data_IF_219078490761
#
_entry.id   IF_219078490761
#
_cell.length_a   1.000
_cell.length_b   1.000
_cell.length_c   1.000
_cell.angle_alpha   90.00
_cell.angle_beta   90.00
_cell.angle_gamma   90.00
#
_symmetry.space_group_name_H-M   'P 1'
#
loop_
_entity.id
_entity.type
_entity.pdbx_description
1 polymer ?
#
# COMPACT_ATOMS: atom_id res chain seq x y z
N UNK A 1 5.08 16.67 -8.05
CA UNK A 1 3.29 15.89 -8.06
C UNK A 1 2.70 16.24 -6.44
N UNK A 2 1.63 17.20 -6.41
CA UNK A 2 1.04 17.35 -5.61
C UNK A 2 -0.29 16.28 -5.36
N UNK A 3 0.07 15.08 -4.59
CA UNK A 3 -1.38 14.45 -4.26
C UNK A 3 -2.37 14.97 -3.18
N UNK A 4 -3.58 14.67 -3.37
CA UNK A 4 -4.37 14.96 -2.58
C UNK A 4 -4.54 14.04 -1.05
N UNK A 5 -3.98 14.78 -0.07
CA UNK A 5 -4.31 13.59 1.41
C UNK A 5 -5.38 13.27 1.86
N UNK A 6 -5.73 12.21 2.11
CA UNK A 6 -7.23 11.44 2.12
C UNK A 6 -6.29 11.39 4.43
N UNK A 7 -7.57 11.91 4.76
CA UNK A 7 -6.72 11.22 6.45
C UNK A 7 -7.39 10.61 7.23
N UNK A 8 -6.36 9.66 7.40
CA UNK A 8 -6.92 8.32 8.26
C UNK A 8 -8.25 8.57 8.94
N UNK A 9 -9.01 7.40 8.38
CA UNK A 9 -10.47 7.71 9.07
C UNK A 9 -10.30 7.06 10.47
N UNK A 10 -10.98 8.08 11.44
CA UNK A 10 -10.89 7.61 12.87
C UNK A 10 -11.91 6.07 13.15
N UNK A 11 -11.37 5.38 13.90
CA UNK A 11 -12.19 4.28 14.47
C UNK A 11 -13.40 3.68 14.17
N UNK A 12 -14.12 4.46 14.83
CA UNK A 12 -15.67 4.24 14.49
C UNK A 12 -16.05 4.20 12.78
N UNK A 13 -15.34 5.34 12.37
CA UNK A 13 -16.15 5.43 11.09
C UNK A 13 -15.16 4.68 10.13
N UNK A 14 -13.75 4.11 10.74
CA UNK A 14 -13.63 2.98 9.47
C UNK A 14 -13.95 1.51 9.91
N UNK A 15 -14.68 1.30 10.96
CA UNK A 15 -15.38 -0.07 11.07
C UNK A 15 -16.73 -0.21 10.50
N UNK A 16 -17.97 1.36 10.63
CA UNK A 16 -19.05 1.32 10.42
C UNK A 16 -19.16 0.97 8.71
N UNK A 17 -17.67 2.05 7.81
CA UNK A 17 -17.07 2.12 6.46
C UNK A 17 -16.95 0.50 5.72
N UNK A 18 -16.06 -0.49 6.89
CA UNK A 18 -15.71 -1.52 6.40
C UNK A 18 -16.77 -2.61 6.58
N UNK A 19 -17.83 -2.66 6.93
CA UNK A 19 -18.39 -3.46 8.09
C UNK A 19 -19.88 -3.11 6.99
N UNK A 20 -20.20 -1.95 6.46
CA UNK A 20 -21.19 -1.03 5.95
C UNK A 20 -21.51 -1.32 4.18
N UNK A 21 -19.97 -1.10 3.81
CA UNK A 21 -20.10 -0.63 2.19
C UNK A 21 -19.32 -2.11 1.87
N UNK A 22 -20.06 -2.96 1.06
CA UNK A 22 -19.60 -3.90 0.36
C UNK A 22 -19.04 -3.56 -1.20
N UNK A 23 -19.57 -2.59 -1.37
CA UNK A 23 -18.47 -1.63 -2.76
C UNK A 23 -19.23 -0.80 -3.64
N UNK A 24 -18.99 -0.16 -4.51
CA UNK A 24 -18.74 1.15 -4.83
C UNK A 24 -18.83 0.56 -6.76
N UNK A 25 -19.50 1.02 -7.71
CA UNK A 25 -19.46 0.77 -8.94
C UNK A 25 -19.85 2.18 -9.48
N UNK A 26 -18.81 3.01 -10.40
CA UNK A 26 -18.95 4.06 -11.19
C UNK A 26 -19.35 3.75 -12.70
N UNK A 27 -20.71 3.83 -13.17
CA UNK A 27 -20.72 3.88 -14.41
C UNK A 27 -20.61 5.23 -15.57
N UNK A 28 -19.50 5.10 -15.99
CA UNK A 28 -19.41 6.46 -17.00
C UNK A 28 -19.58 6.21 -18.39
N UNK A 29 -20.24 7.30 -19.17
CA UNK A 29 -20.90 7.71 -20.54
C UNK A 29 -19.98 8.28 -20.66
N UNK A 30 -19.35 8.30 -21.96
CA UNK A 30 -17.95 9.13 -22.52
C UNK A 30 -18.71 9.87 -24.00
N UNK A 31 -19.14 10.75 -24.00
CA UNK A 31 -19.02 11.27 -26.04
C UNK A 31 -17.51 12.03 -26.06
N UNK A 32 -16.62 11.73 -26.85
CA UNK A 32 -15.74 12.20 -26.82
C UNK A 32 -15.55 12.56 -28.00
N UNK A 33 -15.35 14.18 -28.36
CA UNK A 33 -15.68 15.08 -29.72
C UNK A 33 -14.16 16.08 -29.63
N UNK A 34 -12.99 15.64 -28.71
CA UNK A 34 -11.80 15.90 -28.91
C UNK A 34 -11.09 14.87 -30.00
N UNK A 35 -10.13 14.98 -30.95
CA UNK A 35 -9.69 14.34 -31.19
C UNK A 35 -8.34 13.41 -31.04
N UNK A 36 -8.81 13.16 -30.16
CA UNK A 36 -7.15 12.40 -29.47
C UNK A 36 -8.56 11.41 -28.55
N UNK A 37 -7.62 10.28 -27.99
CA UNK A 37 -8.20 9.47 -27.28
C UNK A 37 -7.66 9.29 -26.04
N UNK A 38 -7.64 8.38 -24.89
CA UNK A 38 -7.05 8.98 -24.09
C UNK A 38 -7.80 7.77 -22.71
N UNK A 39 -6.92 8.10 -21.65
CA UNK A 39 -7.58 7.66 -20.05
C UNK A 39 -7.25 8.54 -19.01
N UNK A 40 -8.43 8.44 -18.16
CA UNK A 40 -7.87 9.04 -17.03
C UNK A 40 -8.38 8.42 -16.22
N UNK A 41 -7.72 7.99 -14.88
CA UNK A 41 -7.87 7.23 -13.68
C UNK A 41 -7.49 8.22 -12.11
N UNK A 42 -8.47 7.81 -11.31
CA UNK A 42 -7.87 7.88 -9.92
C UNK A 42 -7.07 6.60 -9.63
N UNK A 43 -5.90 7.23 -9.18
CA UNK A 43 -4.84 6.41 -8.50
C UNK A 43 -4.33 6.68 -6.74
N UNK A 44 -4.20 5.80 -6.15
CA UNK A 44 -4.13 6.15 -4.95
C UNK A 44 -3.13 5.29 -4.32
N UNK A 45 -2.66 5.80 -2.96
CA UNK A 45 -1.58 5.33 -2.56
C UNK A 45 -1.34 5.43 -0.72
N UNK A 46 -0.33 4.96 -0.15
CA UNK A 46 -0.71 4.83 1.27
C UNK A 46 0.85 6.01 1.23
N UNK A 47 1.36 6.49 0.40
CA UNK A 47 2.56 7.02 0.45
C UNK A 47 1.84 8.69 -0.60
N UNK A 48 2.37 10.21 -0.46
CA UNK A 48 1.87 10.82 -0.91
C UNK A 48 3.04 10.90 -2.13
N UNK A 49 4.17 10.40 -2.34
CA UNK A 49 5.19 10.62 -3.32
C UNK A 49 4.74 9.04 -4.19
N UNK A 50 4.40 8.87 -5.20
CA UNK A 50 4.31 7.01 -6.11
C UNK A 50 4.40 7.93 -7.04
N UNK A 51 4.77 6.60 -8.14
CA UNK A 51 4.20 6.73 -9.67
C UNK A 51 3.31 6.46 -10.18
N UNK A 52 3.00 7.51 -11.57
CA UNK A 52 1.83 7.51 -12.50
C UNK A 52 1.39 6.62 -13.16
N UNK A 53 2.45 6.11 -13.44
CA UNK A 53 2.70 4.44 -13.98
C UNK A 53 3.50 3.40 -13.84
N UNK A 54 3.61 2.33 -14.20
CA UNK A 54 4.59 1.21 -13.93
C UNK A 54 5.78 0.95 -14.50
N UNK A 55 6.08 1.80 -15.35
CA UNK A 55 7.17 1.75 -16.53
C UNK A 55 8.80 2.21 -15.45
N UNK A 56 10.11 1.47 -15.72
CA UNK A 56 11.20 1.75 -14.94
C UNK A 56 11.16 3.25 -15.15
N UNK A 57 11.23 3.77 -15.90
CA UNK A 57 11.84 5.41 -16.02
C UNK A 57 10.80 6.07 -15.14
N UNK A 58 9.65 5.92 -14.99
CA UNK A 58 8.76 6.78 -13.82
C UNK A 58 9.42 6.00 -12.64
N UNK A 59 9.60 4.58 -12.35
CA UNK A 59 10.19 4.19 -10.87
C UNK A 59 11.31 4.97 -10.46
N UNK A 60 12.21 4.68 -11.41
CA UNK A 60 13.50 5.16 -11.48
C UNK A 60 13.55 6.41 -11.20
N UNK A 61 12.94 7.78 -11.72
CA UNK A 61 12.01 9.21 -11.57
C UNK A 61 11.87 9.48 -10.40
N UNK A 62 11.14 8.73 -9.31
CA UNK A 62 10.40 8.60 -8.14
C UNK A 62 11.60 7.84 -6.97
N UNK A 63 12.33 7.05 -7.31
CA UNK A 63 13.69 6.65 -6.68
C UNK A 63 14.45 8.22 -6.60
N UNK A 64 14.93 9.10 -7.68
CA UNK A 64 15.70 10.10 -7.69
C UNK A 64 15.45 10.73 -6.81
N UNK A 65 13.78 11.18 -6.89
CA UNK A 65 13.46 12.30 -5.97
C UNK A 65 13.45 12.20 -4.78
N UNK A 66 13.17 10.45 -4.25
CA UNK A 66 13.65 9.98 -2.66
C UNK A 66 15.18 10.09 -2.73
N UNK A 67 16.04 10.55 -3.43
CA UNK A 67 17.15 10.47 -3.31
C UNK A 67 17.94 8.99 -2.98
N UNK A 68 17.23 7.90 -3.36
CA UNK A 68 17.71 6.62 -3.47
C UNK A 68 18.83 6.43 -4.69
N UNK A 69 19.73 5.49 -3.79
CA UNK A 69 20.77 4.87 -4.91
C UNK A 69 20.34 3.64 -5.28
N UNK A 70 19.23 3.05 -4.51
CA UNK A 70 18.68 1.72 -4.57
C UNK A 70 17.96 1.52 -6.01
N UNK A 71 17.06 0.26 -6.05
CA UNK A 71 16.00 -0.31 -6.77
C UNK A 71 14.81 0.05 -6.77
N UNK A 72 13.85 0.54 -6.90
CA UNK A 72 12.77 0.36 -7.16
C UNK A 72 11.64 -0.13 -8.33
N UNK A 73 10.97 -1.07 -7.49
CA UNK A 73 10.28 -1.89 -8.40
C UNK A 73 8.31 -2.13 -8.19
N UNK A 74 7.99 -3.22 -9.00
CA UNK A 74 7.02 -3.42 -8.48
C UNK A 74 6.58 -5.22 -8.51
N UNK A 75 6.42 -5.07 -7.03
CA UNK A 75 5.65 -6.74 -6.52
C UNK A 75 4.08 -6.73 -6.72
N UNK A 76 3.43 -7.86 -7.22
CA UNK A 76 2.09 -7.96 -6.81
C UNK A 76 1.32 -9.12 -6.58
N UNK A 77 2.28 -10.23 -6.12
CA UNK A 77 1.77 -11.17 -5.62
C UNK A 77 2.23 -11.35 -3.89
N UNK A 78 1.34 -12.00 -3.35
CA UNK A 78 1.20 -12.38 -1.85
C UNK A 78 1.89 -13.30 -1.14
N UNK A 79 2.06 -14.57 -2.79
CA UNK A 79 2.94 -15.31 -2.66
C UNK A 79 4.56 -14.74 -1.89
N UNK A 80 5.13 -13.78 -2.62
CA UNK A 80 6.50 -13.09 -2.70
C UNK A 80 6.19 -12.20 -1.05
N UNK A 81 5.47 -11.81 -1.16
CA UNK A 81 4.86 -10.16 -0.01
C UNK A 81 4.85 -11.16 0.95
N UNK A 82 5.55 -11.74 1.81
CA UNK A 82 4.80 -12.61 2.85
C UNK A 82 6.23 -12.42 3.91
N UNK A 83 5.86 -12.67 5.22
CA UNK A 83 6.73 -12.63 6.11
C UNK A 83 8.07 -13.85 6.11
N UNK A 84 7.26 -15.21 5.63
CA UNK A 84 8.54 -16.25 5.49
C UNK A 84 9.55 -16.46 4.03
N UNK A 85 9.33 -15.19 3.62
CA UNK A 85 10.01 -14.93 2.48
C UNK A 85 11.13 -14.34 3.35
N UNK A 86 12.65 -14.57 3.32
CA UNK A 86 13.30 -13.84 3.90
C UNK A 86 13.81 -12.30 2.86
N UNK A 87 13.96 -12.65 1.83
CA UNK A 87 14.44 -11.53 0.87
C UNK A 87 13.43 -10.48 1.07
N UNK A 88 12.33 -10.25 1.73
CA UNK A 88 11.64 -9.30 1.39
C UNK A 88 10.69 -8.89 2.94
N UNK A 89 10.38 -7.32 3.32
CA UNK A 89 9.88 -6.80 4.16
C UNK A 89 9.25 -6.26 4.40
N UNK A 90 8.00 -6.91 5.00
CA UNK A 90 6.24 -6.35 4.22
C UNK A 90 5.84 -5.37 5.54
N UNK A 91 6.73 -5.36 6.91
CA UNK A 91 5.74 -4.42 7.94
C UNK A 91 5.76 -2.79 7.85
N UNK A 92 6.27 -2.23 6.74
CA UNK A 92 6.89 -0.73 6.60
C UNK A 92 4.91 -0.59 5.80
N UNK A 93 4.50 -1.30 5.52
CA UNK A 93 2.71 -1.18 4.79
C UNK A 93 2.42 -1.90 5.19
N UNK A 94 2.17 -3.63 5.30
CA UNK A 94 1.13 -4.35 6.22
C UNK A 94 1.20 -4.68 7.47
N UNK A 95 0.09 -4.34 8.34
CA UNK A 95 0.29 -4.55 9.87
C UNK A 95 0.37 -5.88 9.72
N UNK A 96 -0.51 -6.76 9.25
CA UNK A 96 -0.37 -7.99 8.98
C UNK A 96 -0.27 -8.79 7.79
N UNK A 97 0.28 -9.92 7.79
CA UNK A 97 0.32 -10.82 6.51
C UNK A 97 -0.79 -10.50 5.31
N UNK A 98 -1.64 -11.19 6.30
CA UNK A 98 -3.19 -11.20 5.56
C UNK A 98 -3.65 -10.02 5.12
N UNK A 99 -3.32 -8.38 5.35
CA UNK A 99 -3.59 -7.38 4.53
C UNK A 99 -3.19 -7.26 3.19
N UNK A 100 -2.17 -8.33 2.36
CA UNK A 100 -1.54 -8.16 1.27
C UNK A 100 -3.12 -8.61 0.13
N UNK A 101 -2.53 -7.78 -0.67
CA UNK A 101 -3.77 -7.99 -1.68
C UNK A 101 -3.59 -8.19 -3.21
N UNK A 102 -3.78 -9.93 -3.52
CA UNK A 102 -3.03 -10.12 -4.93
C UNK A 102 -3.90 -9.50 -6.33
N UNK A 103 -2.72 -9.26 -7.11
CA UNK A 103 -2.51 -8.21 -8.30
C UNK A 103 -2.64 -6.47 -7.90
N UNK A 104 -2.47 -5.84 -6.52
CA UNK A 104 -2.50 -4.89 -6.55
C UNK A 104 -0.68 -4.32 -6.48
N UNK A 105 -0.35 -3.29 -7.01
CA UNK A 105 1.19 -3.28 -7.30
C UNK A 105 1.93 -2.53 -5.88
N UNK A 106 2.79 -3.24 -5.27
CA UNK A 106 3.25 -3.09 -4.15
C UNK A 106 4.65 -2.56 -4.30
N UNK A 107 5.21 -1.27 -4.23
CA UNK A 107 6.49 -0.73 -4.69
C UNK A 107 7.30 -1.48 -3.56
N UNK A 108 8.41 -1.91 -4.00
CA UNK A 108 9.71 -2.35 -2.96
C UNK A 108 10.69 -1.27 -3.32
N UNK A 109 11.24 -1.22 -2.31
CA UNK A 109 12.69 -0.31 -2.35
C UNK A 109 13.52 -2.13 -2.17
N UNK A 110 14.62 -1.93 -2.72
CA UNK A 110 15.55 -2.85 -3.39
C UNK A 110 17.07 -2.24 -2.83
N UNK A 111 17.88 -2.35 -1.66
CA UNK A 111 18.64 -1.93 -1.32
C UNK A 111 19.96 -3.20 -1.08
N UNK A 112 21.30 -2.88 -2.10
CA UNK A 112 22.34 -3.55 -2.68
C UNK A 112 22.75 -4.39 -0.93
N UNK A 113 22.92 -5.66 -0.62
CA UNK A 113 23.26 -6.36 0.53
C UNK A 113 22.61 -6.72 1.58
N UNK A 114 21.02 -5.75 1.54
CA UNK A 114 20.45 -6.02 2.50
C UNK A 114 19.18 -6.70 1.97
N UNK A 115 17.85 -6.78 3.20
CA UNK A 115 16.81 -7.53 2.66
C UNK A 115 15.77 -6.31 1.85
N UNK A 116 14.91 -6.59 1.03
CA UNK A 116 14.12 -5.68 0.34
C UNK A 116 12.78 -5.18 0.97
N UNK A 117 12.55 -4.13 1.21
CA UNK A 117 11.46 -3.52 1.58
C UNK A 117 10.43 -3.29 1.41
N UNK A 118 9.20 -3.28 1.36
CA UNK A 118 8.18 -3.36 1.30
C UNK A 118 7.67 -1.48 1.03
N UNK A 119 7.62 -0.82 0.59
CA UNK A 119 7.62 0.66 0.68
C UNK A 119 6.31 1.48 0.78
N UNK A 120 5.41 0.88 -0.17
CA UNK A 120 4.08 1.33 -0.16
C UNK A 120 3.47 0.71 -1.28
N UNK A 121 2.03 0.89 -1.33
CA UNK A 121 1.50 0.50 -2.70
C UNK A 121 0.54 1.45 -3.36
N UNK A 122 0.33 0.97 -4.87
CA UNK A 122 -0.65 2.11 -5.59
C UNK A 122 -1.27 1.06 -6.41
N UNK A 123 -2.80 1.76 -6.27
CA UNK A 123 -3.68 1.27 -7.04
C UNK A 123 -4.84 2.16 -8.14
N UNK A 124 -5.86 1.64 -8.73
CA UNK A 124 -6.48 2.42 -9.38
C UNK A 124 -8.07 2.26 -8.84
N UNK A 125 -8.53 3.35 -8.29
CA UNK A 125 -10.07 3.51 -7.79
C UNK A 125 -10.71 3.63 -8.67
N UNK A 126 -10.72 4.56 -9.82
CA UNK A 126 -11.60 4.91 -11.00
C UNK A 126 -10.46 4.99 -12.01
N UNK A 127 -11.49 4.79 -13.05
CA UNK A 127 -11.04 4.72 -14.76
C UNK A 127 -12.11 4.96 -15.40
N UNK A 128 -11.62 6.12 -16.63
CA UNK A 128 -12.59 6.68 -17.40
C UNK A 128 -11.65 6.43 -18.38
N UNK A 129 -12.15 5.70 -19.51
CA UNK A 129 -11.41 5.29 -20.85
C UNK A 129 -12.26 6.49 -22.22
N UNK A 130 -11.23 7.72 -22.89
CA UNK A 130 -11.99 8.30 -23.89
C UNK A 130 -11.53 7.45 -25.05
N UNK A 131 -12.86 7.06 -25.46
CA UNK A 131 -13.19 6.70 -26.51
C UNK A 131 -12.22 7.46 -27.99
N UNK A 132 -11.24 6.81 -28.85
CA UNK A 132 -11.11 7.64 -30.47
C UNK A 132 -12.67 7.51 -30.97
N UNK A 133 -12.42 9.18 -31.52
CA UNK A 133 -13.73 9.42 -32.43
C UNK A 133 -13.73 8.28 -33.79
N UNK A 134 -14.56 8.66 -33.93
CA UNK A 134 -15.33 7.29 -35.10
C UNK A 134 -15.34 7.81 -36.32
N UNK A 135 -14.93 9.25 -36.43
CA UNK A 135 -14.99 9.52 -37.94
C UNK A 135 -14.37 10.59 -37.50
N UNK A 136 -13.15 11.51 -38.50
CA UNK A 136 -12.57 12.57 -38.75
C UNK A 136 -12.94 13.38 -40.31
N UNK A 137 -13.05 14.43 -40.54
CA UNK A 137 -13.09 15.61 -41.39
C UNK A 137 -12.07 14.68 -42.73
N UNK A 138 -12.36 14.43 -43.93
CA UNK A 138 -11.65 14.45 -45.25
C UNK A 138 -11.44 15.53 -45.58
N UNK A 139 -10.26 15.54 -46.67
CA UNK A 139 -10.51 16.49 -47.76
C UNK A 139 -10.99 16.94 -48.96
N UNK A 140 -12.00 17.93 -48.74
CA UNK A 140 -12.91 18.65 -49.03
C UNK A 140 -14.63 18.07 -48.68
N UNK A 141 -14.19 18.19 -47.58
CA UNK A 141 -15.61 17.82 -46.65
C UNK A 141 -15.64 19.23 -46.23
N UNK A 142 -16.95 19.24 -47.01
CA UNK A 142 -17.95 21.13 -46.50
C UNK A 142 -18.08 21.80 -45.98
N UNK A 143 -18.02 20.94 -44.80
CA UNK A 143 -18.35 21.08 -43.42
C UNK A 143 -17.31 21.41 -42.27
N UNK A 144 -16.29 20.72 -42.43
CA UNK A 144 -15.13 20.30 -41.97
C UNK A 144 -14.12 20.71 -42.77
N UNK A 145 -12.77 20.71 -41.70
CA UNK A 145 -11.20 20.82 -42.28
C UNK A 145 -10.81 19.35 -41.69
N UNK A 146 -9.43 18.66 -42.80
CA UNK A 146 -9.23 17.43 -42.82
C UNK A 146 -8.55 16.97 -41.24
N UNK A 147 -9.24 16.28 -40.51
CA UNK A 147 -8.34 16.04 -39.51
C UNK A 147 -9.45 16.36 -37.88
N UNK A 148 -9.99 16.98 -37.84
CA UNK A 148 -11.41 17.16 -37.37
C UNK A 148 -12.05 15.88 -36.65
N UNK A 149 -12.77 16.33 -35.83
CA UNK A 149 -13.56 15.21 -35.60
C UNK A 149 -14.85 15.27 -36.55
N UNK A 150 -15.76 14.58 -37.00
CA UNK A 150 -16.65 14.34 -37.31
C UNK A 150 -18.07 13.71 -37.09
N UNK A 151 -17.62 12.48 -36.86
CA UNK A 151 -18.33 11.54 -35.52
C UNK A 151 -17.77 11.27 -34.13
N UNK A 152 -17.71 11.91 -32.90
CA UNK A 152 -17.96 12.04 -32.33
C UNK A 152 -17.30 10.04 -31.53
N UNK A 153 -16.21 9.75 -30.73
CA UNK A 153 -16.67 7.93 -29.96
C UNK A 153 -17.56 8.32 -28.70
N UNK A 154 -18.55 7.38 -28.94
CA UNK A 154 -19.38 7.23 -27.65
C UNK A 154 -19.02 5.85 -26.79
N UNK A 155 -19.00 5.93 -25.38
CA UNK A 155 -18.65 4.82 -24.52
C UNK A 155 -19.17 4.49 -23.41
N UNK A 156 -19.47 3.63 -22.53
CA UNK A 156 -19.89 3.48 -21.27
C UNK A 156 -18.79 2.57 -20.63
N UNK A 157 -18.39 3.23 -19.74
CA UNK A 157 -16.90 2.46 -18.67
C UNK A 157 -18.11 2.65 -17.66
N UNK A 158 -17.82 0.96 -16.75
CA UNK A 158 -17.86 0.66 -15.16
C UNK A 158 -16.78 0.61 -14.81
N UNK A 159 -16.77 0.74 -13.58
CA UNK A 159 -15.16 0.89 -13.07
C UNK A 159 -15.48 0.58 -11.36
N UNK A 160 -14.82 -0.69 -10.91
CA UNK A 160 -15.67 -1.06 -10.13
C UNK A 160 -14.66 -0.65 -8.67
N UNK A 161 -15.02 -0.31 -7.46
CA UNK A 161 -14.50 -0.11 -6.08
C UNK A 161 -14.59 -1.26 -5.30
N UNK A 162 -14.38 -2.57 -5.32
CA UNK A 162 -14.18 -3.86 -4.43
C UNK A 162 -14.01 -3.71 -3.05
N UNK A 163 -14.37 -4.53 -2.47
CA UNK A 163 -13.77 -5.26 -0.78
C UNK A 163 -12.49 -4.56 -0.69
N UNK A 164 -11.79 -5.15 -1.68
CA UNK A 164 -9.90 -4.71 -1.50
C UNK A 164 -9.99 -3.49 -1.52
N UNK A 165 -10.42 -2.68 -2.25
CA UNK A 165 -9.88 -1.04 -2.56
C UNK A 165 -10.51 -0.82 -1.40
N UNK A 166 -11.59 -0.96 -0.92
CA UNK A 166 -12.59 -0.09 0.39
C UNK A 166 -11.39 -0.64 1.23
N UNK A 167 -10.58 -2.03 1.65
CA UNK A 167 -10.13 -2.35 2.45
C UNK A 167 -8.75 -1.39 2.73
N UNK A 168 -8.70 -1.43 1.39
CA UNK A 168 -6.96 -0.52 1.32
C UNK A 168 -7.01 1.09 1.81
N UNK A 169 -8.46 1.98 1.30
CA UNK A 169 -8.64 2.95 1.45
C UNK A 169 -8.90 3.11 2.78
N UNK A 170 -9.40 2.25 3.95
CA UNK A 170 -9.66 2.58 5.23
C UNK A 170 -8.47 1.66 6.25
N UNK A 171 -6.94 1.46 5.25
CA UNK A 171 -6.45 0.96 6.20
C UNK A 171 -5.50 1.81 6.98
N UNK A 172 -4.87 1.26 7.96
CA UNK A 172 -4.49 2.54 8.86
C UNK A 172 -3.08 3.60 8.24
N UNK A 173 -3.10 4.61 8.54
CA UNK A 173 -2.21 5.99 8.11
C UNK A 173 -3.16 6.60 7.57
N UNK A 174 -2.77 7.35 6.76
CA UNK A 174 -3.18 8.71 5.61
C UNK A 174 -2.49 8.27 4.31
N UNK A 175 -3.52 8.02 3.57
CA UNK A 175 -3.43 8.11 2.35
C UNK A 175 -3.38 9.19 0.78
N UNK A 176 -3.10 8.99 -0.40
CA UNK A 176 -2.80 9.94 -1.21
C UNK A 176 -3.63 9.74 -2.47
N UNK A 177 -4.43 10.74 -2.98
CA UNK A 177 -4.97 10.26 -4.30
C UNK A 177 -4.28 11.37 -5.29
N UNK A 178 -3.78 11.03 -6.33
CA UNK A 178 -3.95 11.76 -7.42
C UNK A 178 -4.44 11.46 -8.89
N UNK A 179 -4.90 12.15 -9.79
CA UNK A 179 -5.06 12.17 -11.42
C UNK A 179 -4.33 11.58 -11.90
N UNK A 180 -4.21 10.77 -12.51
CA UNK A 180 -3.29 10.51 -13.86
C UNK A 180 -4.45 10.30 -15.03
N UNK A 181 -3.63 11.54 -16.28
CA UNK A 181 -4.56 11.99 -17.31
C UNK A 181 -3.31 11.22 -18.17
N UNK A 182 -3.73 10.38 -19.53
CA UNK A 182 -2.86 9.90 -20.77
C UNK A 182 -3.88 9.67 -21.57
N UNK A 183 -3.27 10.90 -22.95
CA UNK A 183 -3.29 10.85 -24.22
C UNK A 183 -2.96 9.75 -24.95
N UNK A 184 -3.41 8.94 -25.69
CA UNK A 184 -3.25 8.25 -26.76
C UNK A 184 -2.53 9.27 -28.27
N UNK A 185 -1.43 8.64 -28.35
CA UNK A 185 -1.25 9.45 -30.53
C UNK A 185 -2.46 9.37 -31.31
N UNK A 186 -1.98 9.75 -32.06
CA UNK A 186 -3.31 9.99 -33.59
C UNK A 186 -2.47 8.60 -34.41
N UNK A 187 -1.06 7.74 -33.85
CA UNK A 187 -0.82 7.10 -34.85
C UNK A 187 -0.36 7.94 -35.79
N UNK A 188 0.35 9.15 -36.02
CA UNK A 188 0.86 9.92 -37.14
C UNK A 188 -0.57 10.47 -37.79
N UNK A 189 -1.72 10.71 -37.74
CA UNK A 189 -2.57 11.32 -38.07
C UNK A 189 -2.49 12.87 -37.56
N UNK A 190 -2.07 13.64 -38.41
CA UNK A 190 -2.12 15.08 -38.09
C UNK A 190 -3.99 15.98 -37.45
N UNK A 191 -3.90 15.72 -36.15
CA UNK A 191 -5.13 16.41 -36.40
C UNK A 191 -5.28 17.44 -35.35
N UNK A 192 -6.19 18.62 -35.01
CA UNK A 192 -6.53 19.86 -34.47
C UNK A 192 -7.28 20.26 -33.72
N UNK A 193 -7.22 20.53 -32.44
CA UNK A 193 -8.36 21.12 -31.51
C UNK A 193 -9.12 22.40 -32.18
N UNK A 194 -10.42 21.85 -32.08
CA UNK A 194 -11.29 23.20 -32.83
C UNK A 194 -12.00 23.60 -31.89
N UNK A 195 -12.59 24.52 -31.96
CA UNK A 195 -13.90 25.28 -30.96
C UNK A 195 -14.94 24.71 -30.88
N UNK A 196 -15.10 23.73 -32.30
CA UNK A 196 -16.46 22.97 -31.96
C UNK A 196 -15.94 21.52 -31.67
N UNK A 197 -15.11 20.89 -30.83
CA UNK A 197 -14.58 20.21 -30.29
C UNK A 197 -15.14 19.97 -28.42
N UNK A 198 -16.06 18.69 -28.19
CA UNK A 198 -17.06 18.83 -26.84
C UNK A 198 -16.51 17.38 -26.51
N UNK A 199 -16.36 17.17 -25.16
CA UNK A 199 -16.44 16.59 -24.22
C UNK A 199 -17.43 16.35 -23.20
N UNK A 200 -18.62 15.64 -23.42
CA UNK A 200 -19.65 15.12 -22.49
C UNK A 200 -19.23 13.72 -21.76
N UNK A 201 -19.05 14.24 -20.62
CA UNK A 201 -18.80 12.96 -19.44
C UNK A 201 -20.29 12.63 -18.65
N UNK A 202 -21.23 11.98 -18.22
CA UNK A 202 -22.22 11.66 -17.24
C UNK A 202 -21.43 10.37 -16.58
N UNK A 203 -21.56 10.01 -15.67
CA UNK A 203 -20.98 9.48 -14.69
C UNK A 203 -22.00 9.54 -13.23
N UNK A 204 -22.46 8.42 -13.07
CA UNK A 204 -23.39 8.03 -11.69
C UNK A 204 -22.34 7.19 -10.93
N UNK A 205 -22.55 7.43 -9.44
CA UNK A 205 -21.80 6.21 -8.77
C UNK A 205 -22.88 5.27 -7.68
N UNK A 206 -22.78 4.46 -7.63
CA UNK A 206 -23.76 3.28 -6.92
C UNK A 206 -23.33 2.73 -5.68
N UNK A 207 -23.80 2.94 -4.77
CA UNK A 207 -23.23 2.14 -3.45
C UNK A 207 -23.80 1.34 -2.99
N UNK A 208 -23.30 -0.28 -2.59
CA UNK A 208 -24.13 -1.31 -2.49
C UNK A 208 -23.69 -1.64 -0.72
N UNK A 209 -24.66 -0.92 -0.31
CA UNK A 209 -24.37 -1.01 1.33
C UNK A 209 -25.52 -1.89 1.85
N UNK A 210 -24.57 -2.60 3.09
CA UNK A 210 -25.49 -3.77 3.99
C UNK A 210 -25.71 -2.83 5.58
N UNK A 211 -27.24 -3.02 5.88
CA UNK A 211 -27.19 -2.40 7.04
C UNK A 211 -26.77 -2.74 8.75
N UNK A 212 -26.25 -4.28 8.44
CA UNK A 212 -25.97 -4.68 9.97
C UNK A 212 -24.29 -3.97 10.57
N UNK A 213 -23.56 -4.04 9.66
CA UNK A 213 -22.43 -2.77 9.86
C UNK A 213 -22.41 -1.41 10.23
N UNK A 214 -23.71 -0.87 9.92
CA UNK A 214 -24.04 0.86 10.23
C UNK A 214 -23.96 0.80 11.78
N UNK A 215 -24.88 -0.27 12.48
CA UNK A 215 -25.33 -0.01 13.46
C UNK A 215 -24.71 -0.86 14.60
N UNK A 216 -23.97 -1.59 14.30
CA UNK A 216 -22.57 -2.25 15.12
C UNK A 216 -21.91 -1.26 15.26
N UNK A 217 -21.70 -1.83 16.66
CA UNK A 217 -20.02 -0.70 17.65
C UNK A 217 -19.24 -1.33 17.15
N UNK A 218 -17.98 -0.38 16.98
CA UNK A 218 -16.47 -0.65 16.51
C UNK A 218 -16.41 -1.95 17.45
N UNK A 219 -15.42 -2.49 17.00
CA UNK A 219 -14.51 -3.52 18.23
C UNK A 219 -13.47 -2.66 18.49
N UNK A 220 -12.97 -2.88 19.46
CA UNK A 220 -11.58 -2.00 20.29
C UNK A 220 -10.42 -3.05 19.72
N UNK A 221 -9.30 -2.68 18.80
CA UNK A 221 -8.03 -3.19 18.26
C UNK A 221 -7.25 -2.49 19.32
N UNK A 222 -6.38 -3.23 19.63
CA UNK A 222 -4.83 -3.15 19.69
C UNK A 222 -3.86 -3.25 18.21
N UNK A 223 -2.94 -2.33 17.89
CA UNK A 223 -2.36 -3.18 16.59
C UNK A 223 -1.07 -2.83 17.05
N UNK A 224 0.31 -3.79 17.27
CA UNK A 224 1.08 -3.23 17.30
C UNK A 224 2.09 -3.12 15.84
N UNK A 225 2.73 -2.36 16.21
CA UNK A 225 3.32 -2.12 15.20
C UNK A 225 4.90 -1.73 14.83
N UNK A 226 5.76 -2.07 16.36
CA UNK A 226 7.00 -2.31 16.37
C UNK A 226 7.37 -2.59 17.53
N UNK A 227 8.31 -3.80 17.56
CA UNK A 227 8.75 -4.79 16.50
C UNK A 227 7.50 -5.91 16.04
N UNK A 228 7.65 -6.01 14.36
CA UNK A 228 6.21 -6.45 14.07
C UNK A 228 6.07 -7.53 13.18
N UNK A 229 7.71 -7.91 13.14
CA UNK A 229 8.56 -9.03 12.49
C UNK A 229 9.55 -9.53 11.77
N UNK A 230 10.24 -10.05 11.51
CA UNK A 230 11.97 -10.07 10.70
C UNK A 230 12.97 -8.97 11.05
N UNK A 231 12.50 -8.17 12.23
CA UNK A 231 13.68 -7.41 12.95
C UNK A 231 14.78 -8.16 13.19
N UNK A 232 16.02 -7.30 13.35
CA UNK A 232 17.49 -8.26 14.34
C UNK A 232 17.50 -7.26 15.19
N UNK A 233 17.36 -7.17 16.33
CA UNK A 233 17.62 -6.55 17.32
C UNK A 233 19.12 -7.16 18.36
N UNK A 234 19.19 -6.17 18.96
CA UNK A 234 20.58 -6.45 19.67
C UNK A 234 20.55 -6.37 21.22
N UNK A 235 20.75 -7.19 21.89
CA UNK A 235 20.70 -7.21 23.54
C UNK A 235 21.59 -5.42 23.86
N UNK A 236 20.94 -5.56 25.22
CA UNK A 236 21.32 -4.51 26.18
C UNK A 236 21.15 -3.11 25.22
N UNK A 237 20.66 -2.86 23.88
CA UNK A 237 20.34 -1.53 23.28
C UNK A 237 19.50 -1.22 23.77
N UNK A 238 18.34 -0.14 23.95
CA UNK A 238 17.05 0.53 24.13
C UNK A 238 16.53 0.49 23.15
N UNK A 239 15.39 -0.51 22.65
CA UNK A 239 14.76 -0.03 21.91
C UNK A 239 13.13 0.51 22.26
N UNK A 240 12.22 0.84 21.53
CA UNK A 240 11.41 1.83 21.34
C UNK A 240 9.69 0.63 20.68
N UNK A 241 9.11 -0.37 21.96
CA UNK A 241 7.79 -0.80 21.33
C UNK A 241 6.87 -0.01 21.02
N UNK A 242 6.34 -0.13 19.72
CA UNK A 242 5.18 0.95 19.64
C UNK A 242 3.74 -0.22 19.28
N UNK A 243 2.76 0.38 19.39
CA UNK A 243 1.41 -0.06 18.80
C UNK A 243 0.83 1.20 18.84
N UNK A 244 -0.82 0.83 18.47
CA UNK A 244 -1.51 1.91 18.08
C UNK A 244 -2.62 1.15 19.16
N UNK A 245 -3.80 1.85 19.94
CA UNK A 245 -5.39 1.54 20.81
C UNK A 245 -6.00 2.25 19.84
N UNK A 246 -7.24 1.74 19.43
CA UNK A 246 -8.14 1.90 18.59
C UNK A 246 -9.44 1.23 19.25
N UNK A 247 -10.28 2.44 19.68
CA UNK A 247 -11.20 2.40 20.41
C UNK A 247 -11.46 3.75 21.43
N UNK A 248 -12.54 3.31 21.88
CA UNK A 248 -12.95 5.02 22.36
C UNK A 248 -11.73 5.16 23.99
N UNK A 249 -12.53 4.19 24.22
CA UNK A 249 -11.92 3.61 25.73
C UNK A 249 -10.76 2.79 25.97
N UNK A 250 -9.85 2.34 25.00
CA UNK A 250 -8.82 1.75 25.14
C UNK A 250 -7.73 2.39 25.61
N UNK A 251 -7.82 3.53 24.98
CA UNK A 251 -6.52 4.05 25.53
C UNK A 251 -6.44 4.44 26.73
N UNK A 252 -7.71 4.25 27.46
CA UNK A 252 -7.65 4.09 29.12
C UNK A 252 -7.28 3.06 29.91
N UNK A 253 -7.29 2.14 28.87
CA UNK A 253 -6.86 0.98 29.62
C UNK A 253 -5.52 0.49 30.12
N UNK A 254 -5.29 -0.34 31.30
CA UNK A 254 -3.73 -0.29 31.26
C UNK A 254 -3.47 -1.96 30.19
N UNK A 255 -2.51 -1.67 29.72
CA UNK A 255 -1.86 -3.00 29.20
C UNK A 255 -1.02 -3.58 29.62
N UNK A 256 -0.22 -4.89 29.17
CA UNK A 256 0.70 -5.72 29.40
C UNK A 256 1.42 -5.95 28.46
N UNK A 257 2.87 -6.16 28.42
CA UNK A 257 3.52 -6.42 27.18
C UNK A 257 4.45 -8.11 27.38
N UNK A 258 4.20 -8.96 26.70
CA UNK A 258 4.78 -10.13 27.09
C UNK A 258 5.80 -10.88 25.63
N UNK A 259 6.78 -11.54 25.44
CA UNK A 259 7.90 -12.47 24.62
C UNK A 259 6.94 -13.47 24.50
N UNK A 260 7.14 -14.71 23.65
CA UNK A 260 7.86 -15.84 23.46
C UNK A 260 8.33 -16.34 22.64
N UNK A 261 9.00 -17.45 23.07
CA UNK A 261 10.57 -18.40 22.39
C UNK A 261 9.63 -19.49 21.71
N UNK A 262 8.72 -19.42 21.60
CA UNK A 262 8.15 -20.93 21.09
C UNK A 262 7.95 -20.39 19.35
N UNK A 263 8.30 -21.34 19.11
CA UNK A 263 7.97 -21.13 17.20
C UNK A 263 6.77 -20.70 16.50
N UNK A 264 5.70 -21.35 17.04
CA UNK A 264 4.33 -20.87 17.03
C UNK A 264 3.50 -20.78 18.21
N UNK A 265 3.49 -19.51 18.90
CA UNK A 265 2.48 -19.51 20.65
C UNK A 265 1.35 -19.58 19.88
N UNK A 266 0.12 -19.91 20.78
CA UNK A 266 -0.97 -19.24 21.00
C UNK A 266 -0.71 -18.30 21.87
N UNK A 267 -1.97 -17.18 21.23
CA UNK A 267 -2.17 -16.18 21.90
C UNK A 267 -3.21 -16.32 23.22
N UNK A 268 -3.81 -16.98 23.11
CA UNK A 268 -4.67 -17.51 24.30
C UNK A 268 -4.02 -18.34 25.44
N UNK A 269 -3.25 -18.64 25.07
CA UNK A 269 -2.33 -19.77 26.22
C UNK A 269 -1.32 -18.84 26.73
N UNK A 270 -1.75 -18.09 28.14
CA UNK A 270 -0.47 -17.53 28.92
C UNK A 270 0.28 -18.27 29.25
N UNK A 271 0.48 -19.31 29.37
CA UNK A 271 1.85 -19.98 29.76
C UNK A 271 2.76 -20.16 28.68
N UNK A 272 2.77 -19.49 27.10
CA UNK A 272 3.63 -19.82 26.10
C UNK A 272 4.29 -18.33 26.24
N UNK A 273 3.79 -17.22 27.48
CA UNK A 273 4.34 -16.01 27.27
C UNK A 273 4.89 -15.78 28.84
N UNK A 274 6.13 -14.21 28.38
CA UNK A 274 6.58 -13.93 29.43
C UNK A 274 6.54 -13.32 29.58
N UNK A 275 6.13 -11.91 30.96
CA UNK A 275 6.26 -10.62 30.73
C UNK A 275 7.38 -9.69 30.57
N UNK A 276 7.25 -8.47 29.88
CA UNK A 276 8.84 -7.96 29.83
C UNK A 276 8.22 -6.41 30.19
N UNK A 277 7.07 -6.09 30.74
CA UNK A 277 6.53 -5.09 31.95
C UNK A 277 6.79 -4.66 33.08
N UNK A 278 6.29 -6.40 33.32
CA UNK A 278 6.76 -6.51 34.92
C UNK A 278 5.15 -6.53 35.15
N UNK A 279 4.00 -6.75 34.50
CA UNK A 279 2.94 -6.32 34.97
C UNK A 279 2.39 -5.47 33.95
N UNK A 280 0.59 -5.07 34.62
CA UNK A 280 0.24 -3.75 33.50
C UNK A 280 0.78 -2.51 33.81
N UNK A 281 0.87 -1.79 32.67
CA UNK A 281 1.23 -0.34 32.82
C UNK A 281 0.57 0.57 31.85
N UNK A 282 0.70 1.66 32.06
CA UNK A 282 -0.28 2.93 31.03
C UNK A 282 -0.49 2.94 29.66
N UNK A 283 -1.21 2.43 29.08
CA UNK A 283 -1.42 2.57 27.88
C UNK A 283 -0.56 4.20 26.95
N UNK A 284 0.57 3.98 26.56
CA UNK A 284 1.19 5.28 26.07
C UNK A 284 1.38 5.02 24.23
N UNK A 285 0.64 4.15 23.67
CA UNK A 285 1.01 3.90 22.61
C UNK A 285 2.25 3.20 22.41
N UNK A 286 3.32 3.13 23.47
CA UNK A 286 4.30 2.96 23.57
C UNK A 286 5.16 2.32 24.90
N UNK A 287 6.52 1.44 24.83
CA UNK A 287 7.22 0.78 25.59
C UNK A 287 8.72 1.17 25.56
N UNK A 288 9.35 1.83 26.54
CA UNK A 288 11.31 1.50 26.55
C UNK A 288 11.08 -0.13 26.57
N UNK A 289 11.71 -0.94 25.95
CA UNK A 289 12.13 -2.13 26.40
C UNK A 289 14.15 -2.31 26.18
N UNK A 290 14.34 -2.55 27.20
CA UNK A 290 16.05 -3.21 26.72
C UNK A 290 16.18 -4.69 27.27
N UNK A 291 16.02 -5.21 26.08
CA UNK A 291 16.39 -7.11 25.86
C UNK A 291 17.76 -7.45 26.76
N UNK A 292 17.41 -8.13 27.80
CA UNK A 292 18.50 -8.90 28.60
C UNK A 292 19.14 -10.08 27.65
N UNK A 293 19.93 -10.21 28.52
CA UNK A 293 20.78 -12.31 27.78
C UNK A 293 19.90 -13.38 28.01
N UNK A 294 18.81 -13.27 28.41
CA UNK A 294 17.65 -14.17 28.33
C UNK A 294 16.90 -14.13 26.97
N UNK A 295 16.42 -12.64 26.57
CA UNK A 295 15.68 -12.17 25.93
C UNK A 295 16.31 -12.88 24.15
N UNK A 296 17.96 -13.28 24.08
CA UNK A 296 18.45 -13.62 23.04
C UNK A 296 17.95 -14.91 22.19
N UNK A 297 17.07 -14.82 21.31
CA UNK A 297 16.72 -15.49 20.63
C UNK A 297 16.71 -15.56 18.84
N UNK A 298 16.67 -16.64 18.06
CA UNK A 298 16.20 -16.70 16.42
C UNK A 298 14.92 -16.28 16.65
N UNK A 299 14.23 -16.58 17.35
CA UNK A 299 12.53 -16.26 17.34
C UNK A 299 11.84 -16.12 18.74
N UNK A 300 11.58 -14.43 18.33
CA UNK A 300 10.73 -14.03 19.18
C UNK A 300 9.43 -13.43 18.77
N UNK A 301 8.49 -13.54 19.45
CA UNK A 301 7.09 -13.18 19.31
C UNK A 301 6.70 -11.78 20.33
N UNK A 302 6.08 -10.51 19.94
CA UNK A 302 5.66 -9.63 20.91
C UNK A 302 4.30 -10.24 20.95
N UNK A 303 3.66 -10.05 22.04
CA UNK A 303 2.16 -10.11 22.54
C UNK A 303 2.24 -8.92 23.22
N UNK A 304 0.77 -7.99 23.01
CA UNK A 304 0.18 -7.45 24.07
C UNK A 304 -0.94 -7.41 24.26
N UNK A 305 -1.51 -7.31 25.26
CA UNK A 305 -3.11 -7.33 26.09
C UNK A 305 -3.25 -6.51 27.13
N UNK A 306 -4.82 -6.00 27.26
CA UNK A 306 -5.24 -5.29 28.66
C UNK A 306 -5.30 -6.01 29.21
N UNK A 307 -5.25 -4.95 30.21
CA UNK A 307 -5.02 -5.92 31.67
C UNK A 307 -6.61 -7.50 32.28
N UNK A 308 -7.03 -6.99 31.64
CA UNK A 308 -8.18 -8.38 32.05
C UNK A 308 -8.08 -9.35 30.33
N UNK A 309 -7.19 -9.21 29.64
CA UNK A 309 -6.70 -10.08 28.65
C UNK A 309 -8.18 -10.41 27.58
N UNK A 310 -8.91 -9.44 27.66
CA UNK A 310 -9.88 -9.67 26.60
C UNK A 310 -9.75 -8.98 24.83
N UNK A 311 -8.49 -8.26 25.17
CA UNK A 311 -8.27 -7.51 23.91
C UNK A 311 -6.28 -7.69 23.78
N UNK A 312 -6.17 -8.45 23.07
CA UNK A 312 -4.67 -8.84 22.67
C UNK A 312 -4.38 -8.46 20.98
N UNK A 313 -3.40 -8.29 20.74
CA UNK A 313 -2.88 -8.40 19.82
C UNK A 313 -1.31 -9.24 19.76
N UNK A 314 -0.67 -9.68 18.51
CA UNK A 314 0.82 -10.18 18.45
C UNK A 314 1.32 -9.59 17.06
N UNK A 315 2.51 -9.69 17.19
CA UNK A 315 3.61 -9.13 16.00
C UNK A 315 2.91 -10.04 14.71
N UNK A 316 2.78 -9.50 13.87
CA UNK A 316 2.72 -10.46 12.69
C UNK A 316 3.50 -11.30 11.96
N UNK A 317 5.20 -11.52 12.53
CA UNK A 317 5.87 -12.79 12.34
C UNK A 317 7.04 -12.45 13.44
N UNK A 318 7.76 -13.13 13.73
CA UNK A 318 8.56 -13.07 14.94
C UNK A 318 9.84 -12.64 14.38
N UNK A 319 10.46 -11.86 15.50
CA UNK A 319 11.44 -11.39 14.98
C UNK A 319 13.14 -11.99 15.80
N UNK A 320 14.25 -11.46 15.88
CA UNK A 320 14.83 -11.82 16.25
C UNK A 320 15.97 -11.06 17.19
N UNK A 321 16.72 -11.25 18.12
CA UNK A 321 17.44 -10.75 19.23
C UNK A 321 19.01 -11.47 19.09
N UNK A 322 20.02 -10.29 19.07
CA UNK A 322 21.39 -10.52 18.90
C UNK A 322 22.22 -10.18 20.42
N UNK A 323 23.29 -11.15 20.20
CA UNK A 323 24.02 -10.51 21.81
C UNK A 323 24.84 -9.90 21.03
N UNK A 324 25.49 -8.83 22.11
CA UNK A 324 26.17 -7.48 21.62
C UNK A 324 27.65 -7.60 21.22
N UNK A 325 27.96 -8.99 21.16
CA UNK A 325 29.68 -9.21 20.67
C UNK A 325 28.98 -10.20 19.33
N UNK A 326 27.64 -10.40 18.61
CA UNK A 326 28.00 -11.10 17.33
C UNK A 326 28.17 -10.46 16.08
N UNK A 327 28.56 -10.74 15.33
CA UNK A 327 29.57 -10.02 14.31
C UNK A 327 27.97 -10.56 12.93
N UNK A 328 27.77 -9.29 12.40
CA UNK A 328 26.51 -9.62 11.12
C UNK A 328 27.28 -10.14 10.39
N UNK A 329 26.35 -11.16 9.85
CA UNK A 329 26.91 -12.13 8.97
C UNK A 329 25.88 -11.51 7.76
N UNK A 330 27.08 -10.97 6.75
CA UNK A 330 26.49 -10.71 5.50
C UNK A 330 25.86 -11.70 4.53
N UNK A 331 24.43 -11.70 4.11
CA UNK A 331 23.73 -12.26 3.72
C UNK A 331 23.97 -12.64 2.03
N UNK A 332 23.62 -13.95 1.88
CA UNK A 332 24.19 -14.01 0.03
C UNK A 332 23.53 -13.44 -0.96
N UNK A 333 23.56 -13.68 -1.94
CA UNK A 333 23.39 -12.41 -3.45
C UNK A 333 21.61 -13.16 -3.77
N UNK A 334 20.72 -12.28 -3.99
CA UNK A 334 19.11 -12.19 -4.60
C UNK A 334 18.98 -13.74 -5.82
N UNK A 335 18.16 -14.50 -5.15
CA UNK A 335 17.63 -15.46 -6.03
C UNK A 335 16.51 -15.19 -6.38
N UNK A 336 16.51 -14.83 -7.38
CA UNK A 336 14.92 -14.51 -8.13
C UNK A 336 14.26 -14.81 -9.92
N UNK A 337 13.79 -15.90 -9.91
CA UNK A 337 13.26 -15.37 -11.00
C UNK A 337 11.78 -14.98 -11.26
N UNK A 338 11.78 -14.04 -12.46
CA UNK A 338 10.57 -13.63 -12.55
C UNK A 338 10.53 -12.58 -11.83
N UNK A 339 11.91 -11.40 -12.54
CA UNK A 339 11.54 -10.02 -11.91
C UNK A 339 11.23 -9.50 -13.88
N UNK A 340 10.64 -8.17 -13.88
CA UNK A 340 10.43 -7.71 -15.12
C UNK A 340 11.94 -6.22 -14.84
N UNK A 341 12.57 -6.48 -15.88
CA UNK A 341 14.12 -6.64 -15.58
C UNK A 341 14.26 -4.60 -15.45
N UNK A 342 14.49 -4.67 -14.22
CA UNK A 342 15.55 -3.60 -13.41
C UNK A 342 16.53 -3.18 -14.26
N UNK A 343 16.95 -1.41 -14.63
CA UNK A 343 17.45 -1.73 -15.49
C UNK A 343 18.36 -0.86 -14.32
N UNK A 344 19.72 -2.01 -14.56
CA UNK A 344 20.65 -1.70 -14.33
C UNK A 344 21.81 -0.99 -14.79
N UNK A 345 22.25 0.01 -15.07
CA UNK A 345 23.47 0.88 -15.80
C UNK A 345 24.12 1.66 -14.67
N UNK A 346 25.55 0.90 -14.74
CA UNK A 346 26.80 1.03 -15.27
C UNK A 346 27.86 0.73 -14.24
N UNK A 347 28.89 0.06 -15.54
CA UNK A 347 30.25 1.36 -14.55
C UNK A 347 30.74 1.97 -16.44
N UNK A 348 31.40 2.87 -16.11
CA UNK A 348 32.43 3.30 -16.67
C UNK A 348 33.64 2.57 -17.54
N UNK A 349 33.85 2.89 -18.56
CA UNK A 349 35.55 3.04 -18.86
C UNK A 349 35.16 3.99 -20.36
N UNK A 350 36.38 4.55 -19.82
CA UNK A 350 37.22 5.72 -20.64
C UNK A 350 38.20 4.92 -21.10
N UNK A 351 38.54 5.21 -22.51
CA UNK A 351 39.83 5.08 -23.42
C UNK A 351 40.34 5.19 -24.87
N UNK A 352 40.45 5.93 -25.16
CA UNK A 352 40.88 6.42 -26.82
C UNK A 352 39.57 6.59 -28.17
#
# INVERSE_FOLDING_TARGET
MTSTPVTEMDHETRNQFRASVKGASMTTRIINGLPISGEMAIIFSDRDLFPLDRKAETLQAIADSLQWLDSLYVVKSCTTLKPSNDDMYIFNVMNDSSDCIEGVAYLIRGVQGSRDTVYSFVDTLLKIVLPTPEEFYGVGDPDGSPGMVKIPGDTVVVSEIDSNKITMLSSLGDHYINNMTRFYGTEGQAVFFSTRDTLEILSYISFTLQSTGMLEEAQDELVITYPNGNETLVQDSTIVIRWRSLGDEVSSQNVELFISHLEVPDIAQDEDWESISGGAISNADSMIWTPGAADVDDILWLKMCNEDGSLCDQSGWHFEITSSGGRMVSRPPRKYDEISPAVNKNPISGNR
#
